data_IF_142230642424
#
_entry.id   IF_142230642424
#
_cell.length_a   1.000
_cell.length_b   1.000
_cell.length_c   1.000
_cell.angle_alpha   90.00
_cell.angle_beta   90.00
_cell.angle_gamma   90.00
#
_symmetry.space_group_name_H-M   'P 1'
#
loop_
_entity.id
_entity.type
_entity.pdbx_description
1 polymer ?
#
# COMPACT_ATOMS: atom_id res chain seq x y z
N UNK A 1 1.85 42.82 -6.40
CA UNK A 1 3.38 43.58 -6.16
C UNK A 1 3.93 43.12 -4.81
N UNK A 2 3.84 41.40 -4.67
CA UNK A 2 5.05 40.66 -5.01
C UNK A 2 6.72 41.39 -5.10
N UNK A 3 7.03 40.88 -3.35
CA UNK A 3 8.19 40.71 -3.73
C UNK A 3 8.80 39.37 -2.74
N UNK A 4 9.10 38.52 -3.76
CA UNK A 4 10.03 37.34 -3.74
C UNK A 4 11.13 37.09 -2.75
N UNK A 5 11.29 36.09 -2.20
CA UNK A 5 12.54 36.30 -1.31
C UNK A 5 13.14 35.28 -2.36
N UNK A 6 14.31 35.44 -2.77
CA UNK A 6 15.34 34.67 -3.61
C UNK A 6 16.09 33.30 -2.17
N UNK A 7 15.94 32.32 -3.10
CA UNK A 7 16.63 31.15 -2.74
C UNK A 7 17.97 31.17 -2.21
N UNK A 8 18.56 30.48 -1.20
CA UNK A 8 19.92 30.53 -0.12
C UNK A 8 20.83 29.35 -1.12
N UNK A 9 21.33 29.28 -2.48
CA UNK A 9 22.36 27.96 -2.88
C UNK A 9 23.65 28.90 -3.17
N UNK A 10 24.09 28.80 -2.11
CA UNK A 10 25.82 29.30 -1.84
C UNK A 10 26.76 28.23 -1.85
N UNK A 11 27.07 28.52 -2.88
CA UNK A 11 28.35 27.71 -4.33
C UNK A 11 29.45 27.23 -3.17
N UNK A 12 30.56 25.87 -3.60
CA UNK A 12 31.29 25.45 -3.33
C UNK A 12 32.39 25.94 -2.57
N UNK A 13 32.89 25.36 -1.40
CA UNK A 13 34.66 25.54 -1.26
C UNK A 13 34.88 24.10 -0.96
N UNK A 14 35.95 23.85 -1.99
CA UNK A 14 36.91 22.24 -2.31
C UNK A 14 37.97 22.84 -1.19
N UNK A 15 38.23 21.61 -0.32
CA UNK A 15 39.47 21.23 0.30
C UNK A 15 40.29 19.82 0.31
N UNK A 16 41.82 20.30 -0.75
CA UNK A 16 41.91 18.96 -0.48
C UNK A 16 43.23 18.51 0.39
N UNK A 17 43.28 17.50 0.71
CA UNK A 17 44.58 16.96 0.90
C UNK A 17 44.94 16.81 2.50
N UNK A 18 45.10 15.74 3.18
CA UNK A 18 46.06 13.98 2.70
C UNK A 18 45.79 13.40 4.51
N UNK A 19 45.61 11.88 3.98
CA UNK A 19 46.22 10.82 4.49
C UNK A 19 45.96 10.75 6.16
N UNK A 20 44.88 9.78 6.99
CA UNK A 20 45.26 9.18 7.92
C UNK A 20 44.55 7.68 7.10
N UNK A 21 44.90 6.14 7.51
CA UNK A 21 44.20 4.81 7.08
C UNK A 21 43.27 4.85 7.84
N UNK A 22 42.23 4.82 7.22
CA UNK A 22 40.73 4.04 7.71
C UNK A 22 40.22 3.50 6.60
N UNK A 23 40.33 1.88 6.40
CA UNK A 23 39.72 1.66 5.53
C UNK A 23 37.74 1.57 5.85
N UNK A 24 37.18 2.66 5.51
CA UNK A 24 36.17 2.80 5.41
C UNK A 24 35.42 1.80 4.81
N UNK A 25 35.15 0.31 4.89
CA UNK A 25 34.20 -0.38 4.75
C UNK A 25 32.80 0.32 4.23
N UNK A 26 33.10 0.81 3.30
CA UNK A 26 31.62 1.13 2.33
C UNK A 26 30.94 0.19 2.69
N UNK A 27 29.63 0.39 3.63
CA UNK A 27 28.57 -0.11 4.05
C UNK A 27 27.57 0.24 2.62
N UNK A 28 27.72 -0.59 1.49
CA UNK A 28 27.06 -0.63 0.09
C UNK A 28 25.75 -0.65 0.85
N UNK A 29 24.78 0.27 0.35
CA UNK A 29 23.54 0.03 0.81
C UNK A 29 22.57 -1.01 -0.18
N UNK A 30 22.48 -2.06 0.61
CA UNK A 30 21.82 -3.29 0.35
C UNK A 30 20.66 -3.02 -0.72
N UNK A 31 20.81 -3.13 -2.16
CA UNK A 31 19.90 -2.29 -2.96
C UNK A 31 18.77 -3.55 -2.63
N UNK A 32 17.39 -3.40 -2.33
CA UNK A 32 16.16 -3.84 -2.24
C UNK A 32 16.09 -4.90 -3.57
N UNK A 33 16.42 -5.88 -3.47
CA UNK A 33 16.21 -7.02 -4.54
C UNK A 33 14.65 -6.97 -4.75
N UNK A 34 14.16 -6.88 -6.21
CA UNK A 34 13.03 -7.05 -6.61
C UNK A 34 12.50 -8.12 -7.03
N UNK A 35 12.13 -9.19 -7.11
CA UNK A 35 11.95 -10.28 -7.80
C UNK A 35 10.21 -9.97 -8.30
N UNK A 36 10.00 -10.05 -9.50
CA UNK A 36 8.54 -10.09 -10.06
C UNK A 36 8.02 -11.38 -9.92
N UNK A 37 6.80 -11.18 -9.71
CA UNK A 37 5.86 -12.76 -9.68
C UNK A 37 6.42 -14.29 -10.69
N UNK A 38 6.41 -13.47 -11.96
CA UNK A 38 7.06 -14.75 -13.27
C UNK A 38 8.45 -15.44 -12.70
N UNK A 39 8.99 -14.77 -12.06
CA UNK A 39 10.90 -14.64 -11.91
C UNK A 39 10.57 -15.74 -10.07
N UNK A 40 9.43 -15.85 -9.40
CA UNK A 40 9.64 -15.96 -7.84
C UNK A 40 8.98 -17.46 -7.66
N UNK A 41 9.63 -17.96 -6.85
CA UNK A 41 9.45 -19.57 -6.40
C UNK A 41 7.84 -19.47 -6.58
N UNK A 42 6.86 -20.82 -6.59
CA UNK A 42 5.77 -20.63 -6.48
C UNK A 42 4.77 -20.58 -5.49
N UNK A 43 5.77 -20.58 -4.48
CA UNK A 43 5.06 -20.94 -3.22
C UNK A 43 5.42 -19.29 -2.44
N UNK A 44 6.18 -18.54 -3.14
CA UNK A 44 6.13 -17.23 -2.93
C UNK A 44 5.27 -16.60 -3.23
N UNK A 45 4.87 -16.53 -4.38
CA UNK A 45 3.22 -15.74 -5.14
C UNK A 45 1.99 -16.30 -4.36
N UNK A 46 2.14 -17.78 -4.50
CA UNK A 46 0.58 -18.36 -3.44
C UNK A 46 1.11 -17.35 -2.07
N UNK A 47 2.34 -17.67 -1.39
CA UNK A 47 1.87 -16.67 -0.14
C UNK A 47 1.43 -15.30 -0.12
N UNK A 48 2.21 -14.49 -1.21
CA UNK A 48 1.71 -13.16 -1.56
C UNK A 48 0.27 -12.86 -1.88
N UNK A 49 -0.45 -13.75 -2.96
CA UNK A 49 -1.59 -13.74 -2.90
C UNK A 49 -2.76 -13.86 -1.70
N UNK A 50 -2.10 -15.05 -0.63
CA UNK A 50 -3.09 -15.29 0.63
C UNK A 50 -3.24 -13.71 1.04
N UNK A 51 -1.13 -13.05 1.47
CA UNK A 51 -1.14 -12.37 2.19
C UNK A 51 -2.08 -10.99 1.56
N UNK A 52 -2.13 -10.29 0.48
CA UNK A 52 -3.03 -9.79 -0.48
C UNK A 52 -4.23 -9.95 -0.02
N UNK A 53 -4.60 -10.99 -0.01
CA UNK A 53 -6.39 -11.30 0.64
C UNK A 53 -6.19 -11.17 1.52
N UNK A 54 -5.56 -11.41 3.01
CA UNK A 54 -6.07 -11.22 4.07
C UNK A 54 -5.67 -9.64 4.36
N UNK A 55 -5.38 -8.85 3.59
CA UNK A 55 -5.08 -7.60 3.87
C UNK A 55 -6.92 -6.85 3.73
N UNK A 56 -7.10 -7.24 2.29
CA UNK A 56 -8.02 -6.81 1.77
C UNK A 56 -9.47 -6.78 2.97
N UNK A 57 -9.28 -8.32 3.22
CA UNK A 57 -10.46 -8.65 3.99
C UNK A 57 -10.05 -7.46 5.71
N UNK A 58 -9.15 -6.95 6.13
CA UNK A 58 -8.51 -6.60 7.55
C UNK A 58 -9.48 -5.23 6.65
N UNK A 59 -9.08 -4.49 5.50
CA UNK A 59 -9.48 -3.42 5.10
C UNK A 59 -11.26 -3.44 4.82
N UNK A 60 -11.66 -4.20 4.53
CA UNK A 60 -13.21 -4.66 4.35
C UNK A 60 -14.07 -4.98 5.79
N UNK A 61 -12.97 -5.76 6.44
CA UNK A 61 -14.16 -5.80 7.68
C UNK A 61 -14.82 -4.62 8.63
N UNK A 62 -16.27 -5.29 9.40
CA UNK A 62 -16.81 -3.65 10.26
C UNK A 62 -16.22 -3.45 11.34
N UNK A 63 -15.17 -2.72 11.31
CA UNK A 63 -14.43 -2.15 12.45
C UNK A 63 -14.42 -0.95 12.29
N UNK A 64 -14.67 0.03 13.39
CA UNK A 64 -14.48 1.80 13.25
C UNK A 64 -13.30 1.69 12.38
N UNK A 65 -12.38 1.13 12.65
CA UNK A 65 -11.00 1.78 12.23
C UNK A 65 -10.57 1.76 10.90
N UNK A 66 -11.41 0.08 10.46
CA UNK A 66 -11.23 -0.16 8.77
C UNK A 66 -12.44 0.99 8.35
N UNK A 67 -13.97 0.96 8.88
CA UNK A 67 -14.98 1.91 8.33
C UNK A 67 -14.35 2.97 8.28
N UNK A 68 -13.59 3.70 8.67
CA UNK A 68 -13.11 5.18 8.78
C UNK A 68 -12.48 5.02 7.78
N UNK A 69 -10.86 4.50 7.28
CA UNK A 69 -9.82 4.32 5.96
C UNK A 69 -10.97 3.52 5.19
N UNK A 70 -11.99 3.06 4.94
CA UNK A 70 -12.64 2.90 3.88
C UNK A 70 -13.50 4.13 3.33
N UNK A 71 -13.90 5.35 4.67
CA UNK A 71 -14.60 6.41 4.15
C UNK A 71 -13.55 7.52 3.88
N UNK A 72 -12.77 7.49 4.39
CA UNK A 72 -11.70 8.26 3.80
C UNK A 72 -11.01 8.10 2.16
N UNK A 73 -10.79 6.52 1.81
CA UNK A 73 -10.44 6.23 0.66
C UNK A 73 -11.54 6.54 -0.24
N UNK A 74 -12.79 6.51 0.16
CA UNK A 74 -13.90 7.11 -1.11
C UNK A 74 -13.67 7.62 -1.35
N UNK A 75 -13.30 9.12 -0.18
CA UNK A 75 -13.79 10.64 -0.54
C UNK A 75 -12.45 11.10 -1.16
N UNK A 76 -11.54 10.01 -1.78
CA UNK A 76 -10.29 10.45 -2.43
C UNK A 76 -10.25 10.15 -3.65
N UNK A 77 -11.29 8.98 -3.94
CA UNK A 77 -11.69 8.52 -5.36
C UNK A 77 -11.38 9.74 -6.48
N UNK A 78 -10.98 9.03 -7.57
CA UNK A 78 -11.09 9.75 -8.96
C UNK A 78 -12.01 10.59 -9.26
N UNK A 79 -13.51 9.38 -9.09
CA UNK A 79 -14.76 9.59 -9.52
C UNK A 79 -15.98 8.36 -8.55
N UNK A 80 -17.04 8.44 -8.37
CA UNK A 80 -17.80 7.72 -7.60
C UNK A 80 -17.98 6.22 -7.94
N UNK A 81 -17.75 6.12 -9.77
CA UNK A 81 -18.28 4.79 -10.05
C UNK A 81 -16.62 4.03 -10.66
N UNK A 82 -15.47 4.67 -9.96
CA UNK A 82 -14.23 4.49 -10.48
C UNK A 82 -13.38 3.45 -9.18
N UNK A 83 -12.80 2.87 -9.02
CA UNK A 83 -12.10 2.38 -8.37
C UNK A 83 -10.71 3.09 -7.68
N UNK A 84 -10.98 3.18 -6.34
CA UNK A 84 -9.84 4.00 -5.53
C UNK A 84 -8.72 3.89 -6.00
N UNK A 85 -7.77 4.65 -6.05
CA UNK A 85 -6.09 5.11 -6.56
C UNK A 85 -5.47 3.51 -5.73
N UNK A 86 -4.62 3.12 -6.52
CA UNK A 86 -3.91 1.49 -6.11
C UNK A 86 -2.87 1.97 -5.08
N UNK A 87 -3.47 1.37 -3.62
CA UNK A 87 -2.10 1.58 -2.92
C UNK A 87 -1.61 0.31 -2.36
N UNK A 88 -0.31 1.08 -2.72
CA UNK A 88 0.92 0.06 -2.85
C UNK A 88 1.66 -0.04 -1.41
N UNK A 89 1.54 -1.13 -1.05
CA UNK A 89 2.33 -1.67 0.95
C UNK A 89 3.30 -2.50 0.58
N UNK A 90 4.12 -1.82 1.36
CA UNK A 90 5.44 -3.19 1.77
C UNK A 90 5.32 -3.65 2.86
N UNK A 91 5.34 -5.08 3.34
CA UNK A 91 4.98 -5.82 4.42
C UNK A 91 6.38 -6.08 4.93
N UNK A 92 6.33 -6.36 5.94
CA UNK A 92 7.83 -7.01 6.63
C UNK A 92 7.06 -8.27 7.76
N UNK A 93 6.87 -9.22 7.86
CA UNK A 93 6.55 -10.25 7.81
C UNK A 93 7.69 -11.37 8.79
N UNK A 94 7.19 -11.45 10.27
CA UNK A 94 7.97 -12.50 11.03
C UNK A 94 8.17 -14.04 10.75
N UNK A 95 9.16 -14.64 11.12
CA UNK A 95 8.87 -15.96 10.88
C UNK A 95 7.81 -16.83 11.45
N UNK A 96 7.00 -16.01 11.69
CA UNK A 96 5.64 -16.68 12.88
C UNK A 96 4.24 -16.40 11.37
N UNK A 97 4.69 -15.23 10.94
CA UNK A 97 3.88 -14.98 9.93
C UNK A 97 3.10 -13.38 10.57
N UNK A 98 3.49 -12.67 11.50
CA UNK A 98 3.01 -11.68 11.98
C UNK A 98 3.56 -10.34 11.43
N UNK A 99 2.96 -9.67 10.98
CA UNK A 99 3.28 -8.13 10.03
C UNK A 99 3.63 -7.57 11.44
N UNK A 100 5.39 -6.83 11.06
CA UNK A 100 5.67 -6.22 12.29
C UNK A 100 5.88 -4.75 11.66
N UNK A 101 5.87 -4.62 10.30
CA UNK A 101 5.95 -3.46 9.78
C UNK A 101 5.49 -3.36 8.49
N UNK A 102 4.87 -1.89 8.57
CA UNK A 102 4.57 -1.53 6.69
C UNK A 102 5.46 -0.36 6.62
N UNK A 103 5.38 -0.13 5.16
CA UNK A 103 5.39 0.94 4.58
C UNK A 103 4.61 1.33 3.43
N UNK A 104 4.14 2.26 2.99
CA UNK A 104 3.19 2.86 2.38
C UNK A 104 3.58 4.05 1.94
N UNK A 105 3.18 4.93 0.58
CA UNK A 105 3.09 6.34 0.48
C UNK A 105 1.89 7.18 1.62
N UNK A 106 2.47 8.22 2.22
CA UNK A 106 1.68 8.53 3.07
C UNK A 106 0.18 8.91 2.26
N UNK A 107 -1.21 9.28 3.29
CA UNK A 107 -2.06 9.97 2.59
C UNK A 107 -1.56 11.48 3.20
N UNK A 108 -2.60 12.37 3.15
CA UNK A 108 -2.73 13.86 3.53
C UNK A 108 -2.80 14.01 4.61
N UNK A 109 -3.45 13.25 5.59
CA UNK A 109 -4.17 13.59 6.93
C UNK A 109 -3.33 12.34 7.89
N UNK A 110 -3.42 12.57 8.94
CA UNK A 110 -2.49 11.86 9.89
C UNK A 110 -3.19 10.03 10.56
N UNK A 111 -4.69 10.68 10.52
CA UNK A 111 -5.70 9.85 11.24
C UNK A 111 -5.32 8.48 9.82
N UNK A 112 -6.31 8.57 8.51
CA UNK A 112 -6.01 7.38 7.95
C UNK A 112 -4.55 6.80 7.59
N UNK A 113 -3.44 7.37 7.94
CA UNK A 113 -1.61 7.02 7.94
C UNK A 113 -2.03 6.18 9.64
N UNK A 114 -2.52 6.52 10.47
CA UNK A 114 -2.66 5.51 11.47
C UNK A 114 -3.48 4.68 11.52
N UNK A 115 -4.61 5.02 11.00
CA UNK A 115 -5.37 4.05 10.52
C UNK A 115 -5.01 2.52 9.99
N UNK A 116 -4.30 2.83 8.96
CA UNK A 116 -3.83 1.78 8.04
C UNK A 116 -3.10 0.92 8.61
N UNK A 117 -1.95 1.44 9.43
CA UNK A 117 -1.14 0.89 10.84
C UNK A 117 -1.69 0.03 11.63
N UNK A 118 -2.84 0.67 12.05
CA UNK A 118 -3.55 0.10 13.16
C UNK A 118 -4.01 -1.36 12.90
N UNK A 119 -4.80 -1.52 11.67
CA UNK A 119 -5.20 -2.56 11.37
C UNK A 119 -4.50 -3.49 10.93
N UNK A 120 -3.31 -3.18 10.26
CA UNK A 120 -2.74 -4.51 9.60
C UNK A 120 -1.03 -4.76 10.67
N UNK A 121 -0.26 -3.57 11.67
CA UNK A 121 0.77 -4.05 12.04
C UNK A 121 0.00 -5.29 13.21
N UNK A 122 0.81 -6.36 13.78
CA UNK A 122 0.56 -7.33 14.46
C UNK A 122 -0.29 -8.44 13.95
N UNK A 123 -0.76 -8.36 12.77
CA UNK A 123 -1.97 -9.25 11.98
C UNK A 123 -0.84 -10.51 11.63
N UNK A 124 -1.57 -11.76 12.35
CA UNK A 124 -1.19 -12.71 11.88
C UNK A 124 -1.20 -13.17 10.49
N UNK A 125 -0.38 -13.61 9.44
CA UNK A 125 -1.23 -13.96 8.25
C UNK A 125 -1.10 -15.32 7.62
N UNK A 126 -1.49 -16.12 6.98
CA UNK A 126 -1.77 -17.18 6.77
C UNK A 126 -0.91 -18.29 6.58
N UNK A 127 -0.08 -18.81 7.97
CA UNK A 127 1.36 -19.57 7.82
C UNK A 127 2.58 -18.49 8.00
N UNK A 128 3.75 -18.84 7.83
CA UNK A 128 5.08 -17.92 7.98
C UNK A 128 5.47 -18.14 6.77
N UNK A 129 6.37 -16.92 6.52
CA UNK A 129 6.63 -16.82 5.29
C UNK A 129 7.84 -18.39 4.78
N UNK A 130 7.35 -18.42 3.50
CA UNK A 130 8.24 -19.42 2.33
C UNK A 130 9.70 -19.06 3.20
N UNK A 131 10.25 -20.45 2.87
CA UNK A 131 11.77 -20.46 3.42
C UNK A 131 12.65 -19.29 1.86
N UNK A 132 13.50 -18.97 2.73
CA UNK A 132 14.41 -18.00 1.85
C UNK A 132 13.41 -16.42 0.96
N UNK A 133 12.21 -16.38 0.93
CA UNK A 133 11.26 -15.37 0.87
C UNK A 133 12.03 -13.97 0.96
N UNK A 134 11.94 -12.95 -0.03
CA UNK A 134 12.58 -11.69 -0.02
C UNK A 134 11.58 -11.23 0.92
N UNK A 135 12.09 -10.19 1.92
CA UNK A 135 11.32 -9.10 2.21
C UNK A 135 12.00 -7.64 2.35
N UNK A 136 11.10 -6.30 2.12
CA UNK A 136 9.40 -6.79 2.17
C UNK A 136 8.36 -7.33 0.91
N UNK A 137 7.57 -7.96 1.86
CA UNK A 137 6.59 -8.46 0.42
C UNK A 137 5.82 -6.92 -0.11
N UNK A 138 6.21 -6.42 -1.04
CA UNK A 138 5.30 -5.38 -2.08
C UNK A 138 3.81 -5.97 -2.42
N UNK A 139 2.94 -5.54 -2.03
CA UNK A 139 1.40 -5.80 -2.90
C UNK A 139 0.85 -4.88 -3.00
N UNK A 140 -0.43 -4.38 -3.85
CA UNK A 140 -0.98 -3.28 -4.38
C UNK A 140 -2.74 -4.02 -3.97
N UNK A 141 -3.36 -2.61 -3.53
CA UNK A 141 -4.58 -3.38 -2.98
C UNK A 141 -5.71 -1.74 -4.03
N UNK A 142 -6.56 -2.05 -4.08
CA UNK A 142 -7.58 -1.32 -4.84
C UNK A 142 -8.77 -1.56 -4.14
N UNK A 143 -9.67 -0.85 -3.79
CA UNK A 143 -10.99 -0.54 -3.38
C UNK A 143 -12.22 -0.39 -4.76
N UNK A 144 -12.97 -1.28 -4.89
CA UNK A 144 -13.62 -1.29 -5.86
C UNK A 144 -15.09 -0.04 -5.66
N UNK A 145 -15.46 0.41 -6.61
CA UNK A 145 -16.71 1.26 -6.25
C UNK A 145 -17.88 0.52 -5.25
N UNK A 146 -18.04 1.72 -4.47
CA UNK A 146 -19.36 0.87 -3.67
C UNK A 146 -20.73 0.66 -4.84
N UNK A 147 -21.10 -0.90 -4.94
CA UNK A 147 -22.20 -0.99 -6.25
C UNK A 147 -23.09 -0.03 -5.62
N UNK A 148 -23.46 1.16 -6.42
CA UNK A 148 -24.51 1.85 -6.55
C UNK A 148 -25.45 1.05 -6.21
N UNK A 149 -26.57 1.32 -4.88
CA UNK A 149 -27.07 -0.18 -4.64
C UNK A 149 -28.22 -0.11 -5.70
N UNK A 150 -28.52 -1.69 -6.19
CA UNK A 150 -29.72 -2.01 -7.21
C UNK A 150 -30.40 -0.64 -7.33
N UNK A 151 -29.54 0.16 -8.74
CA UNK A 151 -31.17 1.13 -8.91
C UNK A 151 -32.24 0.13 -9.51
N UNK A 152 -33.12 0.41 -9.05
CA UNK A 152 -34.61 0.10 -9.54
C UNK A 152 -34.48 -0.24 -10.76
N UNK A 153 -34.07 -1.51 -11.65
CA UNK A 153 -34.59 -1.80 -12.86
C UNK A 153 -36.03 -2.11 -12.77
N UNK A 154 -37.24 -1.34 -12.21
CA UNK A 154 -38.69 -0.73 -12.60
C UNK A 154 -38.57 0.19 -14.26
N UNK A 155 -38.47 -0.75 -14.79
CA UNK A 155 -38.15 -0.18 -16.30
C UNK A 155 -38.16 -1.54 -17.41
N UNK A 156 -39.23 -1.87 -17.51
CA UNK A 156 -39.80 -2.52 -18.54
C UNK A 156 -41.36 -2.75 -18.22
N UNK A 157 -42.34 -2.56 -18.97
CA UNK A 157 -42.80 -2.18 -20.08
C UNK A 157 -43.99 -2.99 -20.61
N UNK A 158 -44.92 -2.08 -21.06
CA UNK A 158 -46.39 -2.51 -21.19
C UNK A 158 -46.47 -3.80 -22.42
N UNK A 159 -46.92 -4.77 -21.94
CA UNK A 159 -47.45 -5.47 -22.89
C UNK A 159 -49.13 -5.58 -23.12
N UNK A 160 -49.64 -4.70 -24.04
CA UNK A 160 -51.67 -4.78 -24.19
C UNK A 160 -51.77 -5.90 -24.27
N UNK A 161 -52.94 -6.51 -23.32
CA UNK A 161 -53.21 -7.70 -23.26
C UNK A 161 -55.16 -7.08 -23.81
N UNK A 162 -55.12 -6.98 -25.10
CA UNK A 162 -56.53 -7.53 -25.72
C UNK A 162 -57.52 -8.13 -24.95
N UNK A 163 -58.50 -8.06 -24.61
CA UNK A 163 -59.69 -9.31 -24.92
C UNK A 163 -61.09 -7.92 -24.53
#
# INVERSE_FOLDING_TARGET
MTTRHPSIFSRLTRWTALLAGSVLAAASPAQAQTVAPSAAAAEWVRYANDATTAVNRLLEADTETAIRLRAYLDRTRPAPDRPTAPLTLKLWVDKEGTVTRIEFEPFAHAEPNADLRTLIVGQTLAGAPPKDMLLPLRIVIQLDAPAASAAPETGAKGSGHRT
#
